data_IF_755700245595
#
_entry.id   IF_755700245595
#
_cell.length_a   1.000
_cell.length_b   1.000
_cell.length_c   1.000
_cell.angle_alpha   90.00
_cell.angle_beta   90.00
_cell.angle_gamma   90.00
#
_symmetry.space_group_name_H-M   'P 1'
#
loop_
_entity.id
_entity.type
_entity.pdbx_description
1 polymer ?
#
# COMPACT_ATOMS: atom_id res chain seq x y z
N UNK A 1 -7.12 -31.80 18.80
CA UNK A 1 -6.43 -30.52 18.07
C UNK A 1 -5.52 -31.04 17.04
N UNK A 2 -5.69 -30.85 15.92
CA UNK A 2 -4.22 -31.34 14.62
C UNK A 2 -4.16 -30.19 14.19
N UNK A 3 -2.39 -30.75 14.06
CA UNK A 3 -0.95 -29.36 14.25
C UNK A 3 -1.33 -29.12 12.73
N UNK A 4 -2.86 -28.07 12.35
CA UNK A 4 -2.81 -27.74 10.79
C UNK A 4 -3.09 -26.23 11.38
N UNK A 5 -2.43 -25.96 12.40
CA UNK A 5 -2.64 -23.77 12.58
C UNK A 5 -1.05 -23.74 12.97
N UNK A 6 -0.33 -23.80 12.49
CA UNK A 6 0.96 -23.76 13.34
C UNK A 6 2.03 -22.61 12.27
N UNK A 7 1.48 -22.45 11.12
CA UNK A 7 1.80 -21.97 9.82
C UNK A 7 1.05 -20.43 8.97
N UNK A 8 0.04 -20.36 9.46
CA UNK A 8 -0.48 -18.83 8.78
C UNK A 8 -0.55 -17.99 9.56
N UNK A 9 -0.14 -16.71 10.01
CA UNK A 9 0.07 -15.66 10.81
C UNK A 9 -1.76 -15.30 10.78
N UNK A 10 -2.81 -15.51 11.95
CA UNK A 10 -4.22 -14.83 11.84
C UNK A 10 -4.69 -13.70 11.25
N UNK A 11 -5.42 -13.96 10.16
CA UNK A 11 -5.77 -12.81 9.62
C UNK A 11 -5.62 -11.57 9.75
N UNK A 12 -6.02 -10.99 11.01
CA UNK A 12 -5.79 -9.47 11.45
C UNK A 12 -4.66 -9.18 12.05
N UNK A 13 -3.55 -10.38 12.16
CA UNK A 13 -2.30 -10.20 12.43
C UNK A 13 -1.26 -9.58 11.14
N UNK A 14 -1.82 -10.26 10.21
CA UNK A 14 -1.42 -9.96 8.54
C UNK A 14 -1.58 -8.37 8.55
N UNK A 15 -3.44 -8.25 8.48
CA UNK A 15 -4.07 -6.63 8.14
C UNK A 15 -3.16 -5.76 9.14
N UNK A 16 -2.76 -6.07 10.12
CA UNK A 16 -2.22 -5.55 11.19
C UNK A 16 -1.01 -4.87 10.63
N UNK A 17 -0.44 -5.89 10.28
CA UNK A 17 1.24 -5.51 9.90
C UNK A 17 1.12 -4.97 8.40
N UNK A 18 -0.01 -4.99 7.51
CA UNK A 18 0.13 -4.38 6.62
C UNK A 18 -0.46 -3.03 7.08
N UNK A 19 -1.25 -2.65 8.26
CA UNK A 19 -1.46 -1.23 8.73
C UNK A 19 -0.15 -0.90 8.86
N UNK A 20 0.86 -1.22 9.55
CA UNK A 20 1.55 -0.52 9.83
C UNK A 20 2.99 -0.33 9.62
N UNK A 21 2.89 -1.19 8.03
CA UNK A 21 4.26 -1.18 7.04
C UNK A 21 3.52 0.49 6.32
N UNK A 22 2.52 0.30 5.72
CA UNK A 22 1.81 1.19 4.80
C UNK A 22 1.87 2.24 5.71
N UNK A 23 1.82 2.40 6.99
CA UNK A 23 1.17 3.99 7.81
C UNK A 23 2.88 4.32 7.67
N UNK A 24 3.68 3.39 8.23
CA UNK A 24 4.90 4.26 8.69
C UNK A 24 5.77 4.46 6.86
N UNK A 25 5.75 3.42 5.48
CA UNK A 25 6.08 3.78 4.81
C UNK A 25 5.53 5.08 3.92
N UNK A 26 4.42 5.38 4.20
CA UNK A 26 3.33 6.82 3.72
C UNK A 26 3.84 7.86 4.76
N UNK A 27 4.31 8.02 5.75
CA UNK A 27 4.23 9.18 6.93
C UNK A 27 4.70 10.68 6.15
N UNK A 28 5.53 10.29 4.97
CA UNK A 28 5.73 11.69 4.12
C UNK A 28 4.38 12.36 3.34
N UNK A 29 3.72 11.36 3.21
CA UNK A 29 2.62 11.62 2.13
C UNK A 29 1.29 12.00 3.35
N UNK A 30 0.84 11.60 4.09
CA UNK A 30 0.24 11.86 5.31
C UNK A 30 0.21 13.36 5.71
N UNK A 31 1.77 13.55 6.16
CA UNK A 31 1.85 15.00 6.32
C UNK A 31 1.69 15.72 5.47
N UNK A 32 1.91 15.35 4.02
CA UNK A 32 1.57 16.26 3.01
C UNK A 32 0.18 16.59 2.51
N UNK A 33 -0.82 15.55 2.81
CA UNK A 33 -2.56 15.45 3.15
C UNK A 33 -3.12 16.29 3.70
N UNK A 34 -2.16 16.00 5.08
CA UNK A 34 -2.80 16.78 6.35
C UNK A 34 -2.47 18.64 6.29
N UNK A 35 -1.86 18.65 5.20
CA UNK A 35 -1.72 20.33 4.84
C UNK A 35 -2.29 20.86 3.58
N UNK A 36 -2.50 19.52 2.37
CA UNK A 36 -3.28 19.73 1.12
C UNK A 36 -4.72 19.48 1.39
N UNK A 37 -5.45 18.96 2.27
CA UNK A 37 -6.59 18.43 2.25
C UNK A 37 -8.03 19.73 2.39
N UNK A 38 -7.10 21.22 3.22
CA UNK A 38 -7.70 22.22 2.74
C UNK A 38 -8.46 22.54 1.60
N UNK A 39 -7.67 21.91 0.51
CA UNK A 39 -8.99 22.25 -0.57
C UNK A 39 -10.08 20.87 -1.11
N UNK A 40 -10.13 20.58 -0.24
CA UNK A 40 -11.04 19.11 -0.85
C UNK A 40 -11.40 18.35 0.10
N UNK A 41 -11.44 18.75 1.66
CA UNK A 41 -12.02 18.00 2.86
C UNK A 41 -11.95 16.87 3.11
N UNK A 42 -13.73 16.87 2.21
CA UNK A 42 -14.34 15.75 2.28
C UNK A 42 -13.90 14.47 1.10
N UNK A 43 -13.28 15.11 0.29
CA UNK A 43 -12.86 14.22 -1.34
C UNK A 43 -11.70 13.17 -0.58
N UNK A 44 -10.84 14.11 -0.25
CA UNK A 44 -9.22 14.04 0.08
C UNK A 44 -9.83 12.58 1.30
N UNK A 45 -10.33 12.77 2.51
CA UNK A 45 -10.66 12.17 2.98
C UNK A 45 -11.03 10.54 3.06
N UNK A 46 -11.82 10.52 2.26
CA UNK A 46 -13.18 9.72 2.15
C UNK A 46 -11.98 8.91 1.48
N UNK A 47 -11.56 9.75 0.54
CA UNK A 47 -10.27 8.66 -1.07
C UNK A 47 -9.05 7.99 0.47
N UNK A 48 -8.75 8.90 1.09
CA UNK A 48 -7.56 8.43 1.95
C UNK A 48 -8.02 7.30 3.19
N UNK A 49 -9.04 7.56 3.31
CA UNK A 49 -10.08 6.04 4.68
C UNK A 49 -10.11 5.09 3.82
N UNK A 50 -10.51 4.99 2.07
CA UNK A 50 -10.88 3.76 1.54
C UNK A 50 -8.90 3.56 0.72
N UNK A 51 -8.34 4.23 0.60
CA UNK A 51 -6.74 3.46 0.07
C UNK A 51 -5.98 2.65 1.26
N UNK A 52 -6.43 3.40 2.79
CA UNK A 52 -5.38 2.77 3.68
C UNK A 52 -6.56 1.54 4.26
N UNK A 53 -7.83 1.37 3.78
CA UNK A 53 -8.30 0.44 4.48
C UNK A 53 -8.11 -0.60 3.61
N UNK A 54 -8.10 -0.44 2.05
CA UNK A 54 -7.87 -1.81 0.88
C UNK A 54 -6.34 -1.53 1.12
N UNK A 55 -5.49 -0.95 0.89
CA UNK A 55 -3.71 -0.82 0.68
C UNK A 55 -3.69 -1.65 1.98
N UNK A 56 -4.08 -1.47 3.31
CA UNK A 56 -3.35 -2.11 4.25
C UNK A 56 -4.32 -3.79 4.11
N UNK A 57 -5.25 -4.97 3.59
CA UNK A 57 -5.48 -5.70 3.26
C UNK A 57 -5.28 -5.92 2.11
N UNK A 58 -4.76 -5.82 1.38
CA UNK A 58 -4.31 -5.81 0.26
C UNK A 58 -2.64 -5.96 0.33
N UNK A 59 -2.27 -5.52 0.92
CA UNK A 59 0.00 -5.66 1.45
C UNK A 59 -0.46 -6.56 2.54
N UNK A 60 -1.42 -7.05 3.26
CA UNK A 60 -1.61 -8.29 3.87
C UNK A 60 -1.95 -9.46 2.77
N UNK A 61 -2.75 -9.26 2.21
CA UNK A 61 -2.62 -10.45 0.72
C UNK A 61 -1.61 -10.58 0.02
N UNK A 62 -0.70 -9.44 -0.31
CA UNK A 62 0.20 -9.84 -1.05
C UNK A 62 1.35 -10.47 -0.34
N UNK A 63 1.94 -9.67 0.73
CA UNK A 63 2.57 -10.25 1.65
C UNK A 63 2.42 -11.47 2.15
N UNK A 64 1.35 -12.33 2.71
CA UNK A 64 0.97 -13.64 2.92
C UNK A 64 0.81 -14.53 1.35
N UNK A 65 1.17 -14.24 0.46
CA UNK A 65 1.09 -14.97 -0.81
C UNK A 65 -0.11 -15.29 -1.75
N UNK A 66 -1.02 -14.83 -0.82
CA UNK A 66 -2.74 -14.98 -1.19
C UNK A 66 -3.23 -14.66 -2.56
N UNK A 67 -2.34 -13.59 -2.61
CA UNK A 67 -2.17 -13.03 -4.34
C UNK A 67 -0.72 -12.96 -4.65
N UNK A 68 -0.77 -13.56 -5.99
CA UNK A 68 0.45 -13.40 -6.20
C UNK A 68 0.94 -12.37 -7.48
N UNK A 69 1.70 -11.41 -7.13
CA UNK A 69 2.06 -10.28 -7.85
C UNK A 69 3.47 -9.67 -7.86
N UNK A 70 4.00 -11.15 -7.76
CA UNK A 70 5.17 -11.18 -7.88
C UNK A 70 6.53 -11.07 -6.62
N UNK A 71 7.76 -11.07 -6.80
CA UNK A 71 8.62 -11.44 -5.56
C UNK A 71 8.78 -10.03 -4.60
N UNK A 72 8.43 -9.73 -3.26
CA UNK A 72 8.20 -9.08 -2.31
C UNK A 72 10.15 -8.91 -2.03
N UNK A 73 10.89 -7.81 -1.35
CA UNK A 73 11.81 -7.47 -0.79
C UNK A 73 11.48 -7.81 0.71
N UNK A 74 12.67 -7.99 1.22
CA UNK A 74 12.42 -8.42 2.58
C UNK A 74 12.25 -7.46 3.16
N UNK A 75 11.51 -7.54 4.47
CA UNK A 75 10.90 -5.79 5.04
C UNK A 75 12.17 -5.34 5.93
N UNK A 76 13.23 -5.93 6.42
CA UNK A 76 14.79 -5.32 6.69
C UNK A 76 15.63 -5.10 6.11
N UNK A 77 15.27 -5.14 4.35
CA UNK A 77 16.49 -4.63 3.42
C UNK A 77 16.49 -3.37 3.75
N UNK A 78 17.68 -2.77 4.55
CA UNK A 78 17.46 -1.32 4.48
C UNK A 78 17.62 -0.41 3.00
N UNK A 79 18.46 -1.07 1.86
CA UNK A 79 18.84 -0.47 0.97
C UNK A 79 17.33 -0.13 0.29
N UNK A 80 16.80 -0.81 -0.01
CA UNK A 80 15.35 -0.29 -0.31
C UNK A 80 14.51 0.28 0.30
N UNK A 81 15.03 0.76 1.37
CA UNK A 81 13.76 2.08 2.35
C UNK A 81 13.49 3.24 1.42
N UNK A 82 14.73 3.62 1.45
CA UNK A 82 14.58 5.22 0.43
C UNK A 82 13.32 4.74 -0.38
N UNK A 83 13.71 4.12 -1.34
CA UNK A 83 12.63 3.19 -2.70
C UNK A 83 11.37 3.37 -2.33
N UNK A 84 11.27 2.40 -1.13
CA UNK A 84 9.43 2.26 -0.75
C UNK A 84 8.81 3.11 -0.20
N UNK A 85 9.95 3.91 0.45
CA UNK A 85 9.10 5.13 1.20
C UNK A 85 8.75 5.89 0.51
N UNK A 86 9.28 6.38 -0.75
CA UNK A 86 8.78 7.30 -1.39
C UNK A 86 7.99 6.71 -2.60
N UNK A 87 8.02 5.78 -2.85
CA UNK A 87 7.06 5.19 -3.97
C UNK A 87 5.54 4.89 -3.21
N UNK A 88 5.81 4.10 -2.11
CA UNK A 88 4.53 4.07 -0.58
C UNK A 88 3.90 5.86 -0.69
N UNK A 89 4.61 6.47 -0.30
CA UNK A 89 4.18 8.10 -0.22
C UNK A 89 3.15 8.38 -1.99
N UNK A 90 4.47 8.68 -2.90
CA UNK A 90 3.81 8.87 -4.10
C UNK A 90 2.30 7.71 -4.45
N UNK A 91 2.49 6.54 -4.48
CA UNK A 91 1.00 5.68 -4.61
C UNK A 91 -0.20 6.58 -3.69
N UNK A 92 0.38 6.59 -2.46
CA UNK A 92 -0.72 6.79 -1.31
C UNK A 92 -1.51 8.59 -1.41
N UNK A 93 -0.25 9.31 -1.96
CA UNK A 93 -0.54 10.85 -2.24
C UNK A 93 -1.44 10.67 -3.59
N UNK A 94 -1.29 9.70 -4.65
CA UNK A 94 -2.37 9.89 -6.02
C UNK A 94 -3.33 9.38 -5.85
N UNK A 95 -3.71 8.28 -4.53
CA UNK A 95 -4.74 7.82 -4.53
C UNK A 95 -5.41 8.66 -3.52
N UNK A 96 -4.93 9.53 -3.07
CA UNK A 96 -6.00 10.95 -1.96
C UNK A 96 -6.22 12.18 -2.98
N UNK A 97 -5.00 13.06 -3.29
CA UNK A 97 -5.31 13.88 -3.25
C UNK A 97 -5.66 13.90 -5.23
N UNK A 98 -4.54 13.14 -5.89
CA UNK A 98 -5.18 12.68 -7.23
C UNK A 98 -6.66 12.68 -7.51
N UNK A 99 -6.97 11.08 -6.81
CA UNK A 99 -8.77 10.83 -6.58
C UNK A 99 -9.67 11.79 -6.24
N UNK A 100 -9.00 12.71 -5.65
CA UNK A 100 -9.71 13.77 -5.15
C UNK A 100 -10.53 15.19 -6.12
N UNK A 101 -8.90 15.12 -7.01
CA UNK A 101 -9.05 15.95 -7.99
C UNK A 101 -10.33 15.29 -8.44
N UNK A 102 -10.42 14.51 -9.19
CA UNK A 102 -10.64 13.42 -10.52
C UNK A 102 -12.68 13.38 -9.91
N UNK A 103 -12.46 13.16 -8.51
CA UNK A 103 -13.66 13.48 -7.85
C UNK A 103 -14.74 14.51 -8.09
N UNK A 104 -13.80 16.12 -7.39
CA UNK A 104 -13.92 17.23 -7.45
C UNK A 104 -14.36 18.05 -9.39
N UNK A 105 -13.25 17.22 -10.09
CA UNK A 105 -13.61 17.49 -11.59
C UNK A 105 -14.79 17.33 -12.19
N UNK A 106 -15.19 15.56 -12.40
CA UNK A 106 -16.08 15.05 -12.74
C UNK A 106 -17.57 15.23 -12.37
N UNK A 107 -17.73 15.33 -10.39
CA UNK A 107 -18.55 16.03 -9.54
C UNK A 107 -19.28 15.05 -9.20
N UNK A 108 -18.56 13.95 -9.28
CA UNK A 108 -18.84 12.73 -8.33
C UNK A 108 -18.50 11.75 -7.38
N UNK A 109 -18.99 12.02 -6.14
CA UNK A 109 -18.48 11.32 -5.05
C UNK A 109 -18.26 10.15 -5.03
N UNK A 110 -19.30 9.30 -5.90
CA UNK A 110 -18.85 7.63 -6.14
C UNK A 110 -17.23 7.32 -6.17
N UNK A 111 -16.81 8.65 -7.11
CA UNK A 111 -15.28 8.46 -7.54
C UNK A 111 -14.03 8.04 -6.26
N UNK A 112 -14.76 8.41 -4.92
CA UNK A 112 -13.74 8.00 -3.84
C UNK A 112 -13.36 6.81 -3.57
N UNK A 113 -13.74 6.06 -4.38
CA UNK A 113 -14.09 4.66 -4.12
C UNK A 113 -12.44 3.96 -5.27
N UNK A 114 -12.19 5.18 -5.60
CA UNK A 114 -11.18 4.64 -7.14
C UNK A 114 -9.98 5.10 -6.02
N UNK A 115 -9.60 5.87 -4.75
CA UNK A 115 -8.93 5.72 -4.05
C UNK A 115 -7.97 4.18 -3.58
N UNK A 116 -9.36 3.27 -3.40
CA UNK A 116 -8.75 2.00 -3.13
C UNK A 116 -8.10 1.31 -3.75
N UNK A 117 -8.62 1.64 -5.19
CA UNK A 117 -7.99 1.07 -6.77
C UNK A 117 -6.97 1.11 -6.84
N UNK A 118 -6.46 2.38 -6.86
CA UNK A 118 -5.34 2.92 -7.12
C UNK A 118 -4.76 2.64 -6.10
N UNK A 119 -4.41 2.98 -4.73
CA UNK A 119 -3.75 1.84 -3.78
C UNK A 119 -3.35 0.56 -3.94
N UNK A 120 -4.49 -0.49 -4.52
CA UNK A 120 -4.19 -1.57 -4.30
C UNK A 120 -3.84 -2.05 -5.63
N UNK A 121 -3.52 -1.21 -6.88
CA UNK A 121 -2.97 -1.14 -8.17
C UNK A 121 -1.62 -0.81 -7.62
N UNK A 122 -1.63 0.30 -7.04
CA UNK A 122 0.28 0.71 -7.15
C UNK A 122 0.77 -0.28 -6.38
N UNK A 123 0.06 -0.87 -4.76
CA UNK A 123 0.89 -1.51 -4.15
C UNK A 123 1.28 -2.83 -5.24
N UNK A 124 0.36 -3.24 -5.96
CA UNK A 124 0.99 -4.07 -6.44
C UNK A 124 2.01 -4.44 -7.74
N UNK A 125 1.75 -2.85 -7.99
CA UNK A 125 3.14 -2.89 -9.18
C UNK A 125 4.07 -2.88 -8.37
N UNK A 126 4.46 -2.77 -6.97
CA UNK A 126 5.59 -1.93 -6.63
C UNK A 126 6.80 -3.45 -6.83
N UNK A 127 6.60 -4.67 -7.02
CA UNK A 127 7.51 -5.75 -7.42
C UNK A 127 8.40 -5.24 -8.45
N UNK A 128 7.36 -5.13 -9.66
CA UNK A 128 7.93 -4.63 -10.85
C UNK A 128 9.00 -3.43 -10.84
N UNK A 129 8.28 -2.70 -10.03
CA UNK A 129 9.46 -1.39 -10.20
C UNK A 129 10.20 -1.71 -9.07
N UNK A 130 11.20 -2.31 -7.77
CA UNK A 130 11.41 -2.44 -7.26
C UNK A 130 12.54 -3.77 -8.36
N UNK A 131 12.00 -4.54 -9.15
CA UNK A 131 12.93 -5.05 -9.89
C UNK A 131 13.70 -4.51 -11.20
N UNK A 132 12.98 -3.51 -11.26
CA UNK A 132 13.80 -2.31 -12.20
C UNK A 132 14.53 -1.41 -11.97
N UNK A 133 14.60 -0.83 -10.98
CA UNK A 133 15.54 -0.21 -9.95
C UNK A 133 16.62 -1.34 -9.38
N UNK A 134 16.65 -2.34 -8.55
CA UNK A 134 17.38 -3.23 -8.06
C UNK A 134 17.85 -4.57 -8.65
N UNK A 135 17.14 -4.87 -9.82
CA UNK A 135 17.44 -6.11 -10.42
C UNK A 135 16.28 -6.71 -9.83
N UNK A 136 17.08 -8.33 -10.45
CA UNK A 136 15.99 -9.76 -9.62
C UNK A 136 16.66 -9.65 -8.19
N UNK A 137 15.77 -9.86 -7.22
CA UNK A 137 16.03 -10.15 -5.08
C UNK A 137 16.69 -11.20 -5.33
N UNK A 138 18.02 -10.74 -5.25
CA UNK A 138 19.22 -11.71 -4.67
C UNK A 138 19.20 -13.35 -3.71
N UNK A 139 19.74 -14.48 -4.37
CA UNK A 139 18.81 -15.77 -4.02
C UNK A 139 18.15 -15.82 -2.31
N UNK A 140 17.63 -16.62 -2.33
CA UNK A 140 17.18 -16.68 -0.31
C UNK A 140 16.28 -15.91 0.40
N UNK A 141 16.47 -14.76 -0.21
CA UNK A 141 16.06 -13.15 0.51
C UNK A 141 14.46 -13.50 -0.11
N UNK A 142 13.76 -14.50 -0.91
CA UNK A 142 12.13 -14.32 -0.60
C UNK A 142 11.84 -15.35 -0.06
N UNK A 143 11.77 -15.31 1.17
CA UNK A 143 10.94 -16.30 2.51
C UNK A 143 9.37 -16.27 1.79
N UNK A 144 9.11 -17.20 2.09
CA UNK A 144 7.42 -17.45 1.79
C UNK A 144 7.61 -17.92 3.08
N UNK A 145 6.44 -16.56 4.01
CA UNK A 145 6.19 -16.85 5.56
C UNK A 145 4.82 -16.60 5.58
#
# INVERSE_FOLDING_TARGET
MSDSDAGDPPRYEGVFFGVMELSFLSTPAFAAVAVLQWHYPDAVSLSGLFAIGAGSVALAAFRGGRVDVGAWPRRGELSSLPLRVAYFSLVFLAATLGVALVVVTVGSYWLVLLGAVVQVAGLAAFPAVYRLVHGEPVGEAAVRW
#
